data_IF_340388300213
#
_entry.id   IF_340388300213
#
_cell.length_a   1.000
_cell.length_b   1.000
_cell.length_c   1.000
_cell.angle_alpha   90.00
_cell.angle_beta   90.00
_cell.angle_gamma   90.00
#
_symmetry.space_group_name_H-M   'P 1'
#
loop_
_entity.id
_entity.type
_entity.pdbx_description
1 polymer ?
#
# COMPACT_ATOMS: atom_id res chain seq x y z
N UNK A 1 7.37 -0.86 -16.67
CA UNK A 1 7.56 -0.24 -14.95
C UNK A 1 7.84 -1.47 -14.21
N UNK A 2 7.91 -0.60 -12.99
CA UNK A 2 8.40 -1.49 -11.86
C UNK A 2 7.30 -1.40 -10.68
N UNK A 3 6.30 -2.74 -10.20
CA UNK A 3 5.60 -2.80 -9.51
C UNK A 3 6.79 -2.96 -7.92
N UNK A 4 6.55 -2.73 -7.36
CA UNK A 4 7.11 -2.25 -5.83
C UNK A 4 6.25 -3.00 -4.44
N UNK A 5 6.00 -3.84 -4.03
CA UNK A 5 4.95 -4.39 -3.03
C UNK A 5 5.58 -4.12 -1.62
N UNK A 6 5.68 -3.72 -0.90
CA UNK A 6 5.53 -3.80 0.73
C UNK A 6 4.96 -4.77 1.64
N UNK A 7 5.02 -5.44 2.49
CA UNK A 7 4.33 -6.04 3.21
C UNK A 7 4.76 -6.13 4.24
N UNK A 8 4.10 -5.51 5.42
CA UNK A 8 3.62 -5.14 6.58
C UNK A 8 3.33 -5.55 7.26
N UNK A 9 3.64 -6.94 8.64
CA UNK A 9 3.06 -7.31 9.60
C UNK A 9 2.16 -6.46 10.24
N UNK A 10 1.37 -6.64 11.08
CA UNK A 10 0.34 -6.09 11.88
C UNK A 10 0.39 -6.15 13.47
N UNK A 11 0.97 -7.75 14.14
CA UNK A 11 1.60 -8.48 15.31
C UNK A 11 2.45 -7.24 15.68
N UNK A 12 2.71 -6.44 16.93
CA UNK A 12 3.75 -5.84 17.16
C UNK A 12 4.84 -6.64 17.50
N UNK A 13 5.88 -6.28 17.50
CA UNK A 13 7.52 -6.96 17.86
C UNK A 13 7.81 -7.28 19.21
N UNK A 14 7.37 -6.48 20.10
CA UNK A 14 7.17 -6.91 21.54
C UNK A 14 6.23 -7.76 22.18
N UNK A 15 4.88 -7.47 21.47
CA UNK A 15 4.18 -8.50 22.32
C UNK A 15 3.42 -9.75 21.27
N UNK A 16 3.77 -9.80 19.99
CA UNK A 16 3.65 -10.82 19.17
C UNK A 16 2.22 -10.45 18.58
N UNK A 17 1.19 -9.52 19.26
CA UNK A 17 0.13 -8.93 18.59
C UNK A 17 -0.38 -7.50 18.25
N UNK A 18 -1.67 -7.98 17.59
CA UNK A 18 -1.45 -6.95 16.91
C UNK A 18 -2.71 -5.64 18.12
N UNK A 19 -1.47 -4.64 18.17
CA UNK A 19 -2.29 -3.42 19.18
C UNK A 19 -3.59 -2.89 18.94
N UNK A 20 -4.27 -2.45 17.61
CA UNK A 20 -4.77 -1.65 16.94
C UNK A 20 -5.79 -2.39 16.25
N UNK A 21 -6.73 -2.12 16.20
CA UNK A 21 -7.72 -1.69 14.81
C UNK A 21 -6.71 -1.54 13.23
N UNK A 22 -7.22 -2.62 12.29
CA UNK A 22 -6.90 -2.32 11.04
C UNK A 22 -6.73 -0.65 10.51
N UNK A 23 -7.74 -0.05 11.02
CA UNK A 23 -8.10 1.08 10.08
C UNK A 23 -7.21 2.09 10.60
N UNK A 24 -6.50 1.81 12.05
CA UNK A 24 -5.10 2.83 12.68
C UNK A 24 -4.09 2.91 11.78
N UNK A 25 -3.79 1.13 11.74
CA UNK A 25 -2.56 1.20 10.57
C UNK A 25 -2.57 1.90 9.17
N UNK A 26 -4.14 1.51 8.54
CA UNK A 26 -4.19 1.86 7.52
C UNK A 26 -4.00 3.95 7.36
N UNK A 27 -4.54 4.57 8.62
CA UNK A 27 -4.51 5.62 8.75
C UNK A 27 -3.52 6.08 8.42
N UNK A 28 -2.32 5.23 9.38
CA UNK A 28 -0.51 5.91 9.24
C UNK A 28 -0.06 5.42 7.88
N UNK A 29 -0.68 4.62 6.92
CA UNK A 29 -0.24 3.74 5.65
C UNK A 29 -0.67 4.81 4.99
N UNK A 30 -1.40 5.35 4.91
CA UNK A 30 -2.26 6.68 3.95
C UNK A 30 -0.73 7.97 4.52
N UNK A 31 -1.45 8.39 5.53
CA UNK A 31 -0.37 9.51 5.69
C UNK A 31 1.28 8.88 5.10
N UNK A 32 1.85 8.46 5.47
CA UNK A 32 3.29 8.30 5.25
C UNK A 32 2.93 8.49 3.62
N UNK A 33 2.49 7.67 2.61
CA UNK A 33 1.92 7.66 1.41
C UNK A 33 1.57 9.04 1.02
N UNK A 34 0.85 9.70 1.25
CA UNK A 34 0.36 11.07 1.33
C UNK A 34 1.70 12.28 1.37
N UNK A 35 2.56 11.75 2.37
CA UNK A 35 3.75 12.56 2.82
C UNK A 35 5.17 12.23 1.84
N UNK A 36 5.39 11.64 0.96
CA UNK A 36 6.02 11.10 0.00
C UNK A 36 5.50 11.32 -1.21
N UNK A 37 3.90 12.08 -1.48
CA UNK A 37 3.63 12.46 -3.13
C UNK A 37 3.78 11.34 -3.84
N UNK A 38 3.26 10.11 -3.19
CA UNK A 38 3.51 8.58 -4.36
C UNK A 38 2.23 7.86 -4.55
N UNK A 39 2.27 7.31 -5.48
CA UNK A 39 0.68 6.79 -6.28
C UNK A 39 0.59 5.24 -5.47
N UNK A 40 -0.67 4.91 -5.00
CA UNK A 40 -0.14 4.00 -4.41
C UNK A 40 -1.78 3.12 -4.37
N UNK A 41 -1.37 1.88 -4.04
CA UNK A 41 -2.95 1.09 -3.36
C UNK A 41 -2.62 0.38 -2.04
N UNK A 42 -3.37 -0.67 -1.54
CA UNK A 42 -3.60 -1.41 -0.48
C UNK A 42 -4.22 -2.28 -0.15
N UNK A 43 -3.65 -3.34 0.14
CA UNK A 43 -4.80 -4.45 0.49
C UNK A 43 -4.72 -4.87 1.95
N UNK A 44 -5.33 -5.58 2.64
CA UNK A 44 -5.12 -6.07 3.54
C UNK A 44 -4.97 -7.80 3.73
N UNK A 45 -4.24 -8.67 3.69
CA UNK A 45 -4.36 -10.04 3.73
C UNK A 45 -3.81 -10.93 5.09
N UNK A 46 -4.81 -11.96 5.30
CA UNK A 46 -4.78 -12.40 6.64
C UNK A 46 -4.32 -13.84 5.59
N UNK A 47 -3.12 -13.94 6.79
CA UNK A 47 -2.31 -15.48 6.37
C UNK A 47 -1.55 -16.31 7.55
N UNK A 48 -1.36 -16.91 6.80
CA UNK A 48 0.39 -18.00 7.49
C UNK A 48 1.54 -17.64 7.48
N UNK A 49 2.51 -17.24 8.32
CA UNK A 49 3.49 -17.19 8.43
C UNK A 49 4.20 -17.64 8.71
N UNK A 50 6.11 -17.51 8.37
CA UNK A 50 6.93 -18.32 9.38
C UNK A 50 7.73 -17.32 9.89
N UNK A 51 7.99 -17.09 11.10
CA UNK A 51 8.92 -16.47 11.48
C UNK A 51 10.36 -16.98 11.16
N UNK A 52 11.43 -15.20 11.67
CA UNK A 52 13.06 -16.69 11.25
C UNK A 52 13.03 -17.75 11.94
N UNK A 53 12.60 -17.86 13.30
CA UNK A 53 12.80 -18.58 14.59
C UNK A 53 12.07 -20.26 13.94
N UNK A 54 11.10 -20.19 12.86
CA UNK A 54 10.88 -21.12 13.11
C UNK A 54 9.27 -21.38 12.93
N UNK A 55 9.24 -20.13 13.90
CA UNK A 55 7.22 -20.52 14.21
C UNK A 55 6.50 -19.99 13.10
N UNK A 56 5.15 -21.41 12.82
CA UNK A 56 3.75 -20.77 12.61
C UNK A 56 3.25 -19.69 12.83
N UNK A 57 2.90 -18.42 12.29
CA UNK A 57 2.20 -17.81 12.45
C UNK A 57 0.73 -17.38 11.92
N UNK A 58 -0.13 -17.01 12.48
CA UNK A 58 -1.31 -16.21 11.91
C UNK A 58 -1.20 -14.89 12.36
N UNK A 59 -0.96 -14.03 10.84
CA UNK A 59 -0.73 -12.59 11.48
C UNK A 59 -1.80 -11.65 10.04
N UNK A 60 -2.08 -10.52 10.91
CA UNK A 60 -2.86 -10.02 9.58
C UNK A 60 -1.52 -9.08 8.73
N UNK A 61 -1.51 -8.81 7.64
CA UNK A 61 -0.19 -8.30 7.06
C UNK A 61 -1.21 -6.87 5.96
N UNK A 62 -0.87 -5.66 6.16
CA UNK A 62 -0.81 -4.90 4.87
C UNK A 62 0.07 -4.97 3.97
N UNK A 63 -0.01 -5.05 2.57
CA UNK A 63 0.62 -5.18 1.61
C UNK A 63 0.05 -3.69 0.56
N UNK A 64 1.35 -2.76 0.55
CA UNK A 64 1.05 -1.49 0.00
C UNK A 64 2.01 -1.87 -1.18
N UNK A 65 1.24 -1.17 -2.51
CA UNK A 65 1.65 -1.48 -4.13
C UNK A 65 2.04 -0.11 -4.58
N UNK A 66 2.76 -0.06 -4.88
CA UNK A 66 3.56 1.15 -5.68
C UNK A 66 4.32 0.73 -6.79
N UNK A 67 3.57 1.83 -7.87
CA UNK A 67 3.81 1.65 -9.28
C UNK A 67 4.80 2.63 -9.58
N UNK A 68 6.22 2.33 -10.30
CA UNK A 68 7.11 3.21 -11.11
C UNK A 68 7.54 4.19 -10.31
N UNK A 69 7.83 3.95 -8.94
CA UNK A 69 8.10 5.09 -7.64
C UNK A 69 9.97 4.75 -7.42
N UNK A 70 10.53 5.27 -7.50
CA UNK A 70 11.92 5.60 -7.29
C UNK A 70 12.08 4.44 -6.28
N UNK A 71 13.01 3.71 -6.29
CA UNK A 71 14.12 2.78 -5.53
C UNK A 71 14.06 3.17 -4.00
N UNK A 72 14.55 4.30 -4.25
CA UNK A 72 15.39 5.20 -2.60
C UNK A 72 13.97 5.28 -2.17
N UNK A 73 13.12 6.23 -2.66
CA UNK A 73 11.76 6.70 -2.19
C UNK A 73 10.86 5.43 -1.61
N UNK A 74 10.74 3.80 -2.48
CA UNK A 74 10.08 2.54 -2.06
C UNK A 74 11.05 2.45 -0.37
N UNK A 75 12.37 2.42 -0.34
CA UNK A 75 12.86 1.62 0.71
C UNK A 75 12.78 2.90 2.23
N UNK A 76 12.61 4.24 1.66
CA UNK A 76 12.70 5.08 2.83
C UNK A 76 11.39 4.78 2.96
N UNK A 77 9.68 4.87 2.52
CA UNK A 77 8.55 4.46 3.08
C UNK A 77 9.03 3.20 3.60
N UNK A 78 9.33 2.46 3.08
CA UNK A 78 9.18 0.86 3.95
C UNK A 78 10.14 0.61 4.85
N UNK A 79 11.15 1.75 5.41
CA UNK A 79 11.88 1.86 6.77
C UNK A 79 10.68 2.60 7.77
N UNK A 80 10.01 3.75 7.14
CA UNK A 80 9.45 4.41 7.34
C UNK A 80 8.23 3.52 8.30
N UNK A 81 7.27 2.59 7.57
CA UNK A 81 6.43 1.87 8.09
C UNK A 81 7.20 0.97 8.80
N UNK A 82 8.32 0.31 8.75
CA UNK A 82 8.71 -0.54 9.59
C UNK A 82 8.70 -0.11 11.05
N UNK A 83 9.29 1.30 11.10
CA UNK A 83 9.40 1.64 12.46
C UNK A 83 8.06 2.53 13.10
N UNK A 84 7.25 2.85 12.62
CA UNK A 84 5.96 3.46 13.13
C UNK A 84 4.96 1.99 13.11
N UNK A 85 4.88 0.72 13.02
CA UNK A 85 4.47 -0.55 13.33
C UNK A 85 5.16 -1.40 13.88
N UNK A 86 6.62 -0.93 14.80
CA UNK A 86 7.10 -1.55 15.23
C UNK A 86 7.52 -2.67 14.93
N UNK A 87 8.17 -2.98 13.48
CA UNK A 87 8.73 -4.33 12.88
C UNK A 87 9.94 -4.25 13.40
N UNK A 88 10.53 -5.72 13.05
CA UNK A 88 11.62 -5.94 12.85
C UNK A 88 12.08 -5.99 11.67
N UNK A 89 11.45 -6.27 10.59
CA UNK A 89 11.04 -6.09 9.36
C UNK A 89 10.41 -5.85 8.77
N UNK A 90 10.16 -5.46 7.24
CA UNK A 90 8.96 -5.53 6.06
C UNK A 90 9.61 -5.79 5.01
N UNK A 91 9.03 -7.04 4.53
CA UNK A 91 9.54 -7.69 3.06
C UNK A 91 9.14 -6.53 1.70
N UNK A 92 10.27 -6.41 0.97
CA UNK A 92 9.79 -5.99 -0.41
C UNK A 92 9.97 -6.94 -1.45
N UNK A 93 9.10 -6.91 -2.54
CA UNK A 93 9.28 -7.60 -3.56
C UNK A 93 8.73 -6.93 -4.99
N UNK A 94 9.78 -6.72 -5.86
CA UNK A 94 10.19 -6.15 -7.35
C UNK A 94 9.27 -6.77 -8.56
N UNK A 95 8.62 -6.27 -9.28
CA UNK A 95 8.54 -7.24 -10.47
C UNK A 95 8.05 -5.99 -11.64
N UNK A 96 8.67 -6.41 -12.69
CA UNK A 96 8.65 -5.68 -14.19
C UNK A 96 7.25 -5.81 -14.42
N UNK A 97 6.14 -4.66 -14.81
CA UNK A 97 4.94 -4.68 -15.29
C UNK A 97 5.19 -3.95 -16.84
N UNK A 98 4.12 -4.48 -17.71
CA UNK A 98 3.75 -3.75 -18.31
C UNK A 98 2.49 -2.92 -18.80
N UNK A 99 2.36 -1.26 -18.77
CA UNK A 99 1.28 -0.94 -18.28
C UNK A 99 0.85 0.47 -19.90
N UNK A 100 -0.72 0.40 -19.59
CA UNK A 100 -0.98 1.40 -20.64
C UNK A 100 -2.30 2.04 -20.20
N UNK A 101 -2.07 3.15 -20.61
CA UNK A 101 -3.29 3.85 -20.05
C UNK A 101 -4.33 4.17 -20.98
N UNK A 102 -5.62 3.73 -20.60
CA UNK A 102 -6.94 4.17 -21.61
C UNK A 102 -7.50 5.66 -20.92
N UNK A 103 -7.97 6.37 -21.80
CA UNK A 103 -8.26 7.62 -21.75
C UNK A 103 -9.65 7.87 -22.99
N UNK A 104 -10.60 7.79 -22.17
CA UNK A 104 -12.18 8.21 -23.01
C UNK A 104 -12.57 9.71 -22.19
N UNK A 105 -12.56 10.55 -23.36
CA UNK A 105 -13.38 11.63 -23.12
C UNK A 105 -14.72 11.70 -23.16
N UNK A 106 -15.38 11.99 -22.40
CA UNK A 106 -17.02 12.05 -22.26
C UNK A 106 -17.14 13.14 -22.93
N UNK A 107 -17.72 13.36 -24.32
CA UNK A 107 -17.98 14.34 -25.29
C UNK A 107 -19.77 14.59 -24.40
N UNK A 108 -19.73 15.55 -23.90
CA UNK A 108 -21.30 16.18 -23.29
C UNK A 108 -21.61 17.00 -24.34
N UNK A 109 -22.65 16.39 -24.93
CA UNK A 109 -23.28 16.65 -26.09
C UNK A 109 -24.14 18.10 -25.24
N UNK A 110 -23.90 19.49 -25.07
CA UNK A 110 -24.37 20.46 -24.57
C UNK A 110 -25.61 20.31 -25.71
N UNK A 111 -27.06 20.08 -25.84
CA UNK A 111 -28.23 20.05 -26.17
C UNK A 111 -28.21 21.48 -25.63
N UNK A 112 -28.37 22.71 -25.89
CA UNK A 112 -28.70 23.77 -25.67
C UNK A 112 -30.32 23.64 -26.09
N UNK A 113 -31.23 23.33 -24.84
CA UNK A 113 -32.57 23.96 -24.86
C UNK A 113 -32.89 25.40 -25.34
N UNK A 114 -32.95 25.10 -26.73
CA UNK A 114 -33.61 26.63 -27.01
C UNK A 114 -34.79 26.22 -27.45
N UNK A 115 -35.15 26.85 -25.87
CA UNK A 115 -36.43 27.37 -25.59
C UNK A 115 -36.63 28.79 -26.26
N UNK A 116 -37.60 28.35 -27.65
CA UNK A 116 -38.20 29.49 -28.27
C UNK A 116 -39.47 30.13 -27.89
N UNK A 117 -39.52 31.27 -27.45
CA UNK A 117 -40.52 32.41 -27.30
C UNK A 117 -41.58 31.89 -26.52
#
# INVERSE_FOLDING_TARGET
>A
MVESKIYIGLNDLASNTQLFENEKYISILRKVCHSYRVPFSFSVQEGGYIYESGEYAKEICLVLTLIDVEKSVVKDIAGDLCAFFNQESVLITENRIDAYFIRERLEYDSKEDSGSD
#
